data_IF_581325819305
#
_entry.id   IF_581325819305
#
_cell.length_a   1.000
_cell.length_b   1.000
_cell.length_c   1.000
_cell.angle_alpha   90.00
_cell.angle_beta   90.00
_cell.angle_gamma   90.00
#
_symmetry.space_group_name_H-M   'P 1'
#
loop_
_entity.id
_entity.type
_entity.pdbx_description
1 polymer ?
#
# COMPACT_ATOMS: atom_id res chain seq x y z
N UNK A 1 -1.05 -13.45 8.01
CA UNK A 1 -2.48 -13.17 7.83
C UNK A 1 -2.20 -12.18 6.31
N UNK A 2 -1.49 -11.08 6.39
CA UNK A 2 -1.38 -10.34 5.00
C UNK A 2 -1.31 -11.26 3.62
N UNK A 3 -0.63 -12.28 3.68
CA UNK A 3 0.06 -13.35 2.58
C UNK A 3 -1.38 -14.09 2.05
N UNK A 4 -2.33 -14.28 3.29
CA UNK A 4 -3.26 -15.16 3.06
C UNK A 4 -4.76 -14.69 2.70
N UNK A 5 -4.72 -13.30 1.96
CA UNK A 5 -5.53 -12.64 2.19
C UNK A 5 -5.80 -12.16 0.27
N UNK A 6 -6.79 -12.14 -0.03
CA UNK A 6 -7.06 -11.78 -1.31
C UNK A 6 -6.59 -9.89 -1.77
N UNK A 7 -7.05 -9.10 -0.92
CA UNK A 7 -7.22 -7.64 -0.60
C UNK A 7 -7.12 -7.00 0.65
N UNK A 8 -5.79 -6.56 0.63
CA UNK A 8 -5.20 -5.57 1.59
C UNK A 8 -5.56 -4.15 1.84
N UNK A 9 -6.52 -3.30 2.76
CA UNK A 9 -6.72 -2.08 2.84
C UNK A 9 -5.41 -1.15 3.62
N UNK A 10 -4.83 -0.71 2.93
CA UNK A 10 -3.98 0.34 3.88
C UNK A 10 -4.90 1.48 3.71
N UNK A 11 -4.53 2.03 5.41
CA UNK A 11 -5.25 3.28 5.76
C UNK A 11 -4.27 4.23 6.53
N UNK A 12 -4.45 5.50 5.73
CA UNK A 12 -3.60 6.46 6.56
C UNK A 12 -3.85 7.94 6.61
N UNK A 13 -3.82 8.83 7.06
CA UNK A 13 -3.92 9.97 7.41
C UNK A 13 -2.89 10.52 6.19
N UNK A 14 -2.83 11.40 5.00
CA UNK A 14 -2.09 12.56 4.40
C UNK A 14 -0.96 13.34 5.47
N UNK A 15 0.16 12.68 6.18
CA UNK A 15 1.12 13.70 7.07
C UNK A 15 2.28 14.23 5.75
N UNK A 16 3.01 15.96 6.14
CA UNK A 16 3.82 16.09 5.18
C UNK A 16 3.71 15.85 3.30
N UNK A 17 2.69 15.34 2.84
CA UNK A 17 2.70 15.10 1.76
C UNK A 17 3.11 14.15 1.23
N UNK A 18 2.79 12.94 2.14
CA UNK A 18 2.62 11.39 2.36
C UNK A 18 1.80 10.50 3.09
N UNK A 19 1.69 9.33 2.99
CA UNK A 19 1.03 8.15 4.02
C UNK A 19 2.08 8.60 5.70
N UNK A 20 1.61 8.05 6.30
CA UNK A 20 1.94 8.29 7.98
C UNK A 20 3.21 7.54 7.93
N UNK A 21 4.11 7.69 8.73
CA UNK A 21 5.31 7.18 9.12
C UNK A 21 5.26 5.87 9.42
N UNK A 22 4.20 5.73 10.68
CA UNK A 22 3.30 4.27 11.47
C UNK A 22 3.26 3.46 10.24
N UNK A 23 1.88 3.67 8.96
CA UNK A 23 1.65 3.11 7.69
C UNK A 23 3.43 2.30 7.03
N UNK A 24 3.89 3.62 6.60
CA UNK A 24 5.68 3.02 5.92
C UNK A 24 6.09 2.13 6.98
N UNK A 25 6.07 2.21 8.25
CA UNK A 25 6.70 1.33 9.16
C UNK A 25 6.18 -0.10 8.74
N UNK A 26 5.17 -0.15 8.88
CA UNK A 26 3.90 -1.91 8.95
C UNK A 26 4.56 -2.23 7.26
N UNK A 27 4.50 -1.55 6.36
CA UNK A 27 4.58 -1.43 4.40
C UNK A 27 6.34 -2.18 4.49
N UNK A 28 6.99 -2.16 4.99
CA UNK A 28 8.40 -2.05 5.26
C UNK A 28 8.68 -3.32 5.75
N UNK A 29 7.77 -3.53 6.69
CA UNK A 29 7.74 -5.22 7.30
C UNK A 29 7.43 -6.33 6.51
N UNK A 30 6.74 -5.93 5.30
CA UNK A 30 6.43 -7.00 4.34
C UNK A 30 7.72 -7.38 3.11
N UNK A 31 8.75 -6.57 3.30
CA UNK A 31 9.60 -6.73 2.30
C UNK A 31 10.57 -8.36 2.56
N UNK A 32 10.66 -8.73 3.91
CA UNK A 32 10.76 -10.37 3.78
C UNK A 32 10.20 -11.19 3.22
N UNK A 33 8.75 -11.35 2.57
CA UNK A 33 7.72 -11.69 2.24
C UNK A 33 8.41 -11.58 0.56
N UNK A 34 9.61 -11.48 0.26
CA UNK A 34 10.20 -11.36 -1.26
C UNK A 34 11.80 -12.58 -0.94
N UNK A 35 12.10 -12.57 -2.04
CA UNK A 35 13.19 -13.67 -1.58
C UNK A 35 14.40 -12.78 -1.91
N UNK A 36 15.41 -13.26 -1.50
CA UNK A 36 16.51 -11.93 -1.30
C UNK A 36 17.52 -12.05 -2.50
N UNK A 37 16.88 -13.20 -3.70
CA UNK A 37 17.90 -12.69 -4.97
C UNK A 37 16.91 -12.02 -5.52
N UNK A 38 17.85 -11.30 -6.76
CA UNK A 38 17.14 -10.53 -7.70
C UNK A 38 17.13 -10.85 -9.15
N UNK A 39 15.81 -10.18 -9.72
CA UNK A 39 15.52 -10.68 -11.68
C UNK A 39 15.71 -9.21 -12.37
N UNK A 40 15.45 -9.25 -13.26
CA UNK A 40 15.24 -8.28 -14.36
C UNK A 40 13.69 -8.07 -14.30
N UNK A 41 12.79 -7.18 -14.44
CA UNK A 41 11.74 -7.09 -15.00
C UNK A 41 11.25 -5.53 -15.34
N UNK A 42 11.00 -5.27 -16.34
CA UNK A 42 10.84 -4.39 -17.43
C UNK A 42 11.78 -3.26 -17.15
N UNK A 43 13.24 -4.02 -17.61
CA UNK A 43 14.26 -3.31 -17.40
C UNK A 43 14.78 -2.94 -15.82
N UNK A 44 14.19 -3.52 -15.22
CA UNK A 44 15.04 -2.86 -13.40
C UNK A 44 15.04 -4.37 -13.04
N UNK A 45 15.78 -3.49 -11.67
CA UNK A 45 16.22 -5.02 -10.93
C UNK A 45 15.09 -5.49 -9.58
N UNK A 46 14.05 -6.14 -10.13
CA UNK A 46 13.40 -6.41 -9.00
C UNK A 46 13.88 -7.88 -7.69
N UNK A 47 12.77 -7.96 -6.23
CA UNK A 47 13.35 -9.25 -5.90
C UNK A 47 12.52 -10.66 -6.52
N UNK A 48 13.27 -11.46 -6.11
CA UNK A 48 12.07 -12.61 -6.96
C UNK A 48 11.08 -13.28 -6.36
N UNK A 49 9.90 -13.19 -6.45
CA UNK A 49 8.66 -13.87 -5.76
C UNK A 49 9.04 -14.45 -4.80
N UNK A 50 8.95 -14.91 -3.62
CA UNK A 50 8.81 -16.03 -2.22
C UNK A 50 7.12 -17.00 -2.42
N UNK A 51 6.00 -16.40 -3.02
CA UNK A 51 4.52 -16.61 -2.98
C UNK A 51 4.30 -17.13 -4.42
N UNK A 52 3.51 -17.88 -4.98
CA UNK A 52 2.75 -18.29 -5.80
C UNK A 52 1.48 -16.72 -6.11
N UNK A 53 0.81 -16.14 -4.98
CA UNK A 53 0.09 -15.66 -4.70
C UNK A 53 0.70 -14.09 -3.63
N UNK A 54 0.30 -13.46 -4.31
CA UNK A 54 0.00 -12.07 -3.34
C UNK A 54 -1.49 -11.10 -3.23
N UNK A 55 -1.57 -10.33 -1.95
CA UNK A 55 -3.14 -10.22 -1.95
C UNK A 55 -3.08 -8.85 -3.01
N UNK A 56 -4.19 -8.33 -3.15
CA UNK A 56 -4.40 -6.72 -3.99
C UNK A 56 -3.88 -6.02 -2.91
N UNK A 57 -3.40 -4.87 -3.75
CA UNK A 57 -3.64 -3.46 -2.62
C UNK A 57 -4.40 -2.53 -2.54
N UNK A 58 -4.87 -1.58 -1.68
CA UNK A 58 -5.63 -0.64 -1.90
C UNK A 58 -5.17 0.48 -1.36
N UNK A 59 -5.56 1.47 -1.19
CA UNK A 59 -5.13 3.15 -0.21
C UNK A 59 -6.23 3.32 0.16
N UNK A 60 -6.95 3.79 1.62
CA UNK A 60 -7.68 4.82 2.02
C UNK A 60 -7.20 5.89 2.62
N UNK A 61 -7.13 7.53 2.10
CA UNK A 61 -6.21 8.54 2.28
C UNK A 61 -7.21 9.62 3.14
N UNK A 62 -6.70 10.03 4.07
CA UNK A 62 -7.44 11.21 5.06
C UNK A 62 -6.61 11.95 4.13
N UNK A 63 -7.78 12.80 3.97
CA UNK A 63 -7.09 14.15 3.13
C UNK A 63 -6.65 15.42 4.37
N UNK A 64 -5.56 15.75 4.75
CA UNK A 64 -5.33 16.98 4.90
C UNK A 64 -5.44 18.24 4.57
N UNK A 65 -5.38 19.59 5.09
CA UNK A 65 -5.57 20.85 4.58
C UNK A 65 -4.58 21.06 3.67
N UNK A 66 -3.38 20.59 3.70
CA UNK A 66 -2.30 21.15 3.01
C UNK A 66 -2.57 20.09 1.77
N UNK A 67 -2.91 18.82 1.94
CA UNK A 67 -2.92 17.68 1.17
C UNK A 67 -3.88 18.13 -0.24
N UNK A 68 -3.28 18.09 -1.78
CA UNK A 68 -3.88 18.53 -2.69
C UNK A 68 -4.16 17.51 -3.92
N UNK A 69 -4.84 18.06 -5.05
CA UNK A 69 -4.61 16.65 -6.06
C UNK A 69 -3.72 15.71 -6.69
N UNK A 70 -2.69 16.75 -6.64
CA UNK A 70 -1.21 16.71 -7.17
C UNK A 70 -0.61 15.75 -6.28
N UNK A 71 -0.51 15.78 -5.17
CA UNK A 71 -0.22 15.00 -3.26
C UNK A 71 -1.07 13.78 -3.72
N UNK A 72 -2.14 13.49 -3.63
CA UNK A 72 -2.99 12.41 -3.87
C UNK A 72 -2.45 11.68 -4.77
N UNK A 73 -2.37 12.30 -6.24
CA UNK A 73 -1.78 11.69 -7.45
C UNK A 73 -0.25 11.43 -6.88
N UNK A 74 0.62 11.61 -6.67
CA UNK A 74 2.43 11.38 -6.60
C UNK A 74 2.02 10.24 -5.27
N UNK A 75 1.12 9.92 -4.39
CA UNK A 75 0.91 8.68 -3.48
C UNK A 75 0.26 7.38 -4.25
N UNK A 76 -0.54 7.99 -4.73
CA UNK A 76 -1.02 6.74 -5.49
C UNK A 76 -0.09 6.08 -6.85
N UNK A 77 0.69 7.44 -7.32
CA UNK A 77 1.70 6.40 -8.22
C UNK A 77 2.90 5.80 -7.57
N UNK A 78 3.59 6.19 -6.45
CA UNK A 78 4.00 5.49 -5.57
C UNK A 78 4.16 4.11 -5.45
N UNK A 79 2.41 3.90 -4.49
CA UNK A 79 2.05 3.00 -4.11
C UNK A 79 1.79 1.41 -5.71
N UNK A 80 1.60 2.28 -6.90
CA UNK A 80 1.55 1.77 -8.15
C UNK A 80 2.92 0.93 -8.43
N UNK A 81 3.95 1.91 -8.15
CA UNK A 81 5.45 1.59 -8.18
C UNK A 81 5.76 0.31 -7.07
N UNK A 82 5.34 0.77 -6.23
CA UNK A 82 5.33 -0.75 -4.65
C UNK A 82 4.58 -1.54 -4.73
N UNK A 83 3.61 -1.71 -5.45
CA UNK A 83 2.90 -3.09 -5.75
C UNK A 83 3.67 -3.68 -6.83
N UNK A 84 4.33 -3.21 -7.73
CA UNK A 84 5.65 -3.87 -8.54
C UNK A 84 6.39 -4.74 -7.76
N UNK A 85 6.99 -3.65 -7.11
CA UNK A 85 7.89 -4.53 -5.72
C UNK A 85 7.45 -5.80 -5.11
N UNK A 86 6.58 -5.56 -4.65
CA UNK A 86 5.56 -6.75 -4.00
C UNK A 86 4.96 -7.98 -4.47
N UNK A 87 5.13 -7.76 -5.79
CA UNK A 87 4.51 -8.82 -6.93
C UNK A 87 3.01 -8.92 -6.83
N UNK A 88 2.60 -7.80 -6.56
CA UNK A 88 0.75 -7.41 -6.63
C UNK A 88 0.76 -6.22 -7.49
N UNK A 89 -0.89 -6.18 -7.51
CA UNK A 89 -1.53 -5.24 -8.28
C UNK A 89 -2.13 -4.26 -7.21
N UNK A 90 -2.18 -2.91 -7.48
CA UNK A 90 -2.78 -1.80 -7.02
C UNK A 90 -3.82 -0.83 -7.32
N UNK A 91 -5.10 -1.88 -7.20
CA UNK A 91 -6.20 -0.91 -7.18
C UNK A 91 -6.91 -0.17 -7.24
N UNK A 92 -6.64 1.05 -5.79
CA UNK A 92 -7.11 2.40 -5.87
C UNK A 92 -6.39 2.99 -4.55
N UNK A 93 -6.79 4.17 -4.92
CA UNK A 93 -6.85 5.20 -4.35
C UNK A 93 -8.10 5.97 -3.56
N UNK A 94 -8.64 6.10 -2.63
CA UNK A 94 -9.86 6.39 -2.30
C UNK A 94 -9.89 7.47 -1.05
N UNK A 95 -10.47 8.36 -0.98
CA UNK A 95 -10.26 9.71 0.41
C UNK A 95 -11.18 9.02 1.40
N UNK A 96 -11.08 9.23 2.52
CA UNK A 96 -11.82 9.02 3.41
C UNK A 96 -12.01 10.28 4.21
N UNK A 97 -13.17 10.61 4.85
CA UNK A 97 -13.32 11.64 5.88
C UNK A 97 -13.35 11.08 7.43
N UNK A 98 -13.60 9.52 7.47
CA UNK A 98 -13.77 8.84 8.80
C UNK A 98 -12.37 8.77 9.37
N UNK A 99 -12.39 8.48 10.64
CA UNK A 99 -11.40 8.25 11.22
C UNK A 99 -10.92 6.53 10.45
N UNK A 100 -9.61 6.55 10.80
CA UNK A 100 -9.23 4.88 10.48
C UNK A 100 -9.13 4.04 11.05
N UNK A 101 -9.73 4.67 12.38
CA UNK A 101 -9.64 3.34 13.43
C UNK A 101 -11.46 2.90 13.20
N UNK A 102 -12.03 4.00 13.02
CA UNK A 102 -13.51 3.29 12.70
C UNK A 102 -13.97 2.32 11.02
N UNK A 103 -13.23 2.64 10.12
CA UNK A 103 -13.08 1.98 9.18
C UNK A 103 -12.40 0.49 9.50
N UNK A 104 -11.41 0.36 10.29
CA UNK A 104 -11.16 -0.56 10.64
C UNK A 104 -12.01 -1.53 11.54
N UNK A 105 -12.59 -1.10 12.22
CA UNK A 105 -13.92 -1.25 12.90
C UNK A 105 -15.30 -2.12 11.99
N UNK A 106 -15.35 -1.24 10.94
CA UNK A 106 -16.74 -1.53 10.16
C UNK A 106 -16.39 -2.63 9.51
N UNK A 107 -14.43 -3.16 9.29
CA UNK A 107 -14.31 -4.60 8.38
C UNK A 107 -14.18 -5.02 9.06
N UNK A 108 -13.78 -5.08 10.48
CA UNK A 108 -13.62 -6.66 11.22
C UNK A 108 -14.99 -6.87 11.58
N UNK A 109 -16.31 -5.91 11.22
CA UNK A 109 -17.51 -6.45 11.83
C UNK A 109 -18.21 -7.33 10.71
N UNK A 110 -17.23 -7.22 9.54
CA UNK A 110 -18.03 -8.00 8.76
C UNK A 110 -17.79 -9.91 8.71
#
# INVERSE_FOLDING_TARGET
>A
QYINSDLVLFASPAIMGFTSALLKKAHDKLIPLLLPYTEFVQNESHHVARYEKYPLMGLLLGKSKDTDEEDIKIISDIYKRDAITLKTSFCFTKLTSNPVEEVVNEINGI
#
